data_IF_386244912932
#
_entry.id   IF_386244912932
#
_cell.length_a   1.000
_cell.length_b   1.000
_cell.length_c   1.000
_cell.angle_alpha   90.00
_cell.angle_beta   90.00
_cell.angle_gamma   90.00
#
_symmetry.space_group_name_H-M   'P 1'
#
loop_
_entity.id
_entity.type
_entity.pdbx_description
1 polymer ?
#
# COMPACT_ATOMS: atom_id res chain seq x y z
N UNK A 1 26.28 -6.60 -17.70
CA UNK A 1 26.17 -6.97 -16.34
C UNK A 1 25.47 -7.77 -15.37
N UNK A 2 25.98 -8.29 -14.23
CA UNK A 2 25.42 -9.50 -13.32
C UNK A 2 23.74 -9.15 -13.24
N UNK A 3 22.97 -9.84 -13.32
CA UNK A 3 22.10 -9.59 -12.14
C UNK A 3 22.16 -9.02 -11.15
N UNK A 4 22.88 -9.96 -10.21
CA UNK A 4 23.30 -9.56 -9.02
C UNK A 4 23.63 -8.30 -8.37
N UNK A 5 24.23 -6.80 -9.29
CA UNK A 5 24.30 -5.60 -8.90
C UNK A 5 23.24 -5.22 -9.20
N UNK A 6 22.06 -5.68 -9.89
CA UNK A 6 20.95 -4.78 -9.65
C UNK A 6 20.03 -4.90 -8.28
N UNK A 7 20.03 -6.27 -7.78
CA UNK A 7 19.39 -5.89 -6.76
C UNK A 7 19.91 -5.10 -5.39
N UNK A 8 20.80 -4.59 -5.35
CA UNK A 8 21.37 -3.43 -4.29
C UNK A 8 20.79 -2.12 -4.70
N UNK A 9 20.41 -1.80 -5.88
CA UNK A 9 20.18 -0.36 -6.07
C UNK A 9 19.16 0.30 -5.20
N UNK A 10 19.01 1.70 -4.95
CA UNK A 10 17.98 1.89 -3.90
C UNK A 10 17.17 2.49 -5.54
N UNK A 11 15.51 2.25 -5.67
CA UNK A 11 14.61 2.75 -5.94
C UNK A 11 14.25 4.37 -5.99
N UNK A 12 14.32 4.91 -7.28
CA UNK A 12 13.81 6.03 -6.89
C UNK A 12 12.68 6.71 -6.19
N UNK A 13 11.76 6.36 -6.08
CA UNK A 13 10.92 6.10 -4.95
C UNK A 13 11.41 6.25 -3.27
N UNK A 14 12.22 5.72 -3.25
CA UNK A 14 13.19 5.24 -1.41
C UNK A 14 14.12 6.28 -1.03
N UNK A 15 13.95 7.70 -2.37
CA UNK A 15 15.18 8.71 -2.22
C UNK A 15 14.32 9.81 -1.84
N UNK A 16 15.09 10.42 -0.82
CA UNK A 16 14.41 11.49 -0.59
C UNK A 16 14.83 12.70 -0.93
N UNK A 17 14.36 14.12 -1.08
CA UNK A 17 14.64 14.83 -1.64
C UNK A 17 15.98 15.80 -1.94
N UNK A 18 16.73 15.64 -0.45
CA UNK A 18 18.25 15.78 -0.84
C UNK A 18 19.18 14.53 -1.61
N UNK A 19 18.78 13.53 -1.37
CA UNK A 19 19.36 12.06 -2.65
C UNK A 19 19.04 12.69 -3.72
N UNK A 20 18.22 12.66 -3.90
CA UNK A 20 17.63 13.53 -5.24
C UNK A 20 18.34 14.60 -6.25
N UNK A 21 18.56 15.73 -5.29
CA UNK A 21 19.34 16.66 -5.49
C UNK A 21 20.70 16.32 -6.06
N UNK A 22 21.26 15.47 -5.08
CA UNK A 22 23.06 15.32 -5.06
C UNK A 22 23.15 14.25 -6.37
N UNK A 23 21.75 13.05 -6.63
CA UNK A 23 21.98 12.49 -7.67
C UNK A 23 21.81 12.71 -9.08
N UNK A 24 20.80 14.04 -9.43
CA UNK A 24 20.66 15.01 -10.70
C UNK A 24 22.15 15.68 -10.79
N UNK A 25 22.78 16.24 -9.46
CA UNK A 25 23.69 17.10 -9.40
C UNK A 25 25.11 16.36 -10.13
N UNK A 26 25.19 14.97 -9.82
CA UNK A 26 26.34 14.09 -9.98
C UNK A 26 26.24 13.76 -11.71
N UNK A 27 24.90 13.65 -12.10
CA UNK A 27 24.75 13.38 -13.34
C UNK A 27 24.73 14.49 -14.61
N UNK A 28 25.14 15.80 -13.75
CA UNK A 28 25.17 16.98 -14.27
C UNK A 28 23.72 18.05 -15.23
N UNK A 29 23.06 17.22 -14.38
CA UNK A 29 21.77 18.03 -14.76
C UNK A 29 21.40 18.97 -13.75
N UNK A 30 20.00 19.49 -13.81
CA UNK A 30 19.51 20.82 -12.84
C UNK A 30 18.45 20.26 -12.30
N UNK A 31 18.08 20.17 -11.00
CA UNK A 31 16.94 20.10 -10.18
C UNK A 31 16.10 20.46 -10.41
N UNK A 32 15.28 20.95 -11.62
CA UNK A 32 13.92 20.95 -12.34
C UNK A 32 13.76 19.55 -13.11
N UNK A 33 14.73 19.10 -12.97
CA UNK A 33 14.57 17.18 -14.07
C UNK A 33 13.94 16.61 -12.76
N UNK A 34 14.17 16.53 -11.54
CA UNK A 34 13.21 15.64 -10.36
C UNK A 34 11.66 16.18 -10.26
N UNK A 35 11.31 17.31 -10.79
CA UNK A 35 9.80 17.41 -11.11
C UNK A 35 9.50 17.09 -12.26
N UNK A 36 10.53 17.08 -13.01
CA UNK A 36 9.80 16.08 -14.39
C UNK A 36 9.45 15.00 -14.27
N UNK A 37 10.95 14.05 -13.70
CA UNK A 37 10.79 12.75 -13.64
C UNK A 37 9.71 12.38 -12.41
N UNK A 38 9.11 13.33 -11.54
CA UNK A 38 8.45 13.32 -10.32
C UNK A 38 7.29 12.98 -10.92
N UNK A 39 6.33 13.58 -12.02
CA UNK A 39 5.48 13.60 -12.92
C UNK A 39 5.21 12.70 -13.68
N UNK A 40 6.50 11.89 -14.51
CA UNK A 40 6.38 10.61 -15.17
C UNK A 40 6.00 9.58 -14.06
N UNK A 41 6.13 9.34 -12.88
CA UNK A 41 6.51 8.21 -12.22
C UNK A 41 4.98 8.30 -11.40
N UNK A 42 4.59 9.44 -10.68
CA UNK A 42 3.75 9.79 -10.35
C UNK A 42 2.09 10.00 -10.89
N UNK A 43 2.04 10.47 -12.09
CA UNK A 43 0.91 10.80 -12.89
C UNK A 43 0.65 10.18 -14.50
N UNK A 44 1.85 9.95 -14.45
CA UNK A 44 1.35 9.33 -15.88
C UNK A 44 2.22 7.54 -15.80
N UNK A 45 2.40 7.33 -14.40
CA UNK A 45 2.34 6.03 -14.14
C UNK A 45 3.46 4.67 -15.28
N UNK A 46 4.41 5.21 -15.64
CA UNK A 46 5.59 5.08 -16.61
C UNK A 46 6.07 3.61 -16.10
N UNK A 47 6.23 2.58 -16.65
CA UNK A 47 6.49 1.28 -16.20
C UNK A 47 8.32 1.06 -16.59
N UNK A 48 9.03 1.92 -17.57
CA UNK A 48 10.32 1.84 -17.52
C UNK A 48 10.66 3.15 -18.05
N UNK A 49 12.24 3.42 -18.00
CA UNK A 49 12.62 4.86 -17.76
C UNK A 49 12.67 5.14 -19.37
N UNK A 50 12.54 4.76 -20.34
CA UNK A 50 12.48 5.17 -22.43
C UNK A 50 10.96 5.28 -22.30
N UNK A 51 9.91 5.60 -20.98
CA UNK A 51 8.69 6.33 -21.65
C UNK A 51 8.22 7.69 -21.24
N UNK A 52 10.11 8.23 -20.69
CA UNK A 52 9.97 9.77 -20.00
C UNK A 52 10.62 10.62 -21.41
N UNK A 53 9.94 10.69 -22.42
CA UNK A 53 10.15 11.14 -24.05
C UNK A 53 10.68 12.83 -23.93
N UNK A 54 10.63 13.36 -22.70
CA UNK A 54 10.68 14.69 -23.16
C UNK A 54 11.99 14.76 -22.16
N UNK A 55 12.81 13.82 -21.41
CA UNK A 55 14.17 14.23 -20.69
C UNK A 55 15.34 13.51 -21.49
N UNK A 56 16.47 14.16 -21.97
CA UNK A 56 17.57 13.70 -22.36
C UNK A 56 17.65 11.86 -22.52
N UNK A 57 18.52 11.20 -23.38
CA UNK A 57 18.49 10.32 -23.26
C UNK A 57 19.83 9.72 -22.67
N UNK A 58 20.59 10.86 -22.60
CA UNK A 58 21.62 10.42 -21.96
C UNK A 58 21.55 11.08 -20.14
N UNK A 59 21.08 11.58 -19.49
CA UNK A 59 20.41 11.53 -18.31
C UNK A 59 19.72 10.18 -18.36
N UNK A 60 18.32 9.64 -18.86
CA UNK A 60 18.09 8.02 -18.35
C UNK A 60 18.89 7.15 -18.20
N UNK A 61 19.58 6.98 -19.55
CA UNK A 61 20.86 6.29 -19.54
C UNK A 61 21.69 6.24 -17.60
N UNK A 62 21.72 7.74 -17.50
CA UNK A 62 22.91 7.34 -16.27
C UNK A 62 21.77 6.86 -14.99
N UNK A 63 20.94 7.34 -14.94
CA UNK A 63 19.83 6.99 -14.16
C UNK A 63 19.66 5.75 -13.88
N UNK A 64 19.52 4.94 -14.69
CA UNK A 64 19.21 3.39 -15.10
C UNK A 64 20.24 2.72 -14.95
N UNK A 65 21.96 2.86 -15.05
CA UNK A 65 23.06 2.65 -14.26
C UNK A 65 23.09 2.84 -13.05
N UNK A 66 22.12 3.37 -12.42
CA UNK A 66 22.41 4.02 -10.70
C UNK A 66 21.78 4.00 -9.81
N UNK A 67 19.88 3.93 -10.09
CA UNK A 67 18.98 3.09 -9.16
C UNK A 67 17.81 2.59 -10.00
N UNK A 68 17.16 2.09 -9.90
CA UNK A 68 15.98 1.54 -10.16
C UNK A 68 14.65 2.44 -10.46
N UNK A 69 13.86 1.86 -11.20
CA UNK A 69 12.79 2.84 -11.39
C UNK A 69 11.32 2.14 -10.61
N UNK A 70 11.51 1.02 -10.50
CA UNK A 70 10.20 0.16 -9.38
C UNK A 70 11.00 -0.75 -8.53
N UNK A 71 10.74 -0.72 -7.29
CA UNK A 71 11.29 -1.76 -6.41
C UNK A 71 10.75 -3.41 -6.62
N UNK A 72 9.48 -3.30 -7.09
CA UNK A 72 8.70 -4.25 -7.12
C UNK A 72 9.39 -5.02 -8.92
N UNK A 73 8.83 -6.44 -8.71
CA UNK A 73 9.07 -7.03 -10.30
C UNK A 73 7.44 -7.20 -10.23
N UNK A 74 6.63 -7.20 -11.58
CA UNK A 74 5.49 -7.70 -11.75
C UNK A 74 5.62 -9.24 -12.35
N UNK A 75 5.02 -10.30 -11.56
CA UNK A 75 5.33 -11.82 -12.09
C UNK A 75 4.06 -12.01 -12.95
N UNK A 76 3.19 -11.89 -12.50
CA UNK A 76 1.58 -12.09 -13.07
C UNK A 76 1.41 -11.44 -12.86
N UNK A 77 -0.11 -11.19 -14.11
CA UNK A 77 -1.70 -10.52 -13.71
C UNK A 77 -2.72 -12.36 -13.90
N UNK A 78 -3.47 -11.97 -12.63
CA UNK A 78 -4.88 -13.04 -13.15
C UNK A 78 -5.93 -12.14 -13.42
N UNK A 79 -6.35 -12.39 -14.17
CA UNK A 79 -7.86 -11.75 -14.89
C UNK A 79 -7.29 -10.98 -16.16
N UNK A 80 -8.94 -11.19 -17.29
CA UNK A 80 -8.63 -10.42 -18.57
C UNK A 80 -8.92 -8.96 -18.42
N UNK A 81 -8.60 -7.91 -19.10
CA UNK A 81 -8.87 -6.78 -19.06
C UNK A 81 -9.90 -5.60 -19.16
N UNK A 82 -10.65 -6.84 -19.56
CA UNK A 82 -12.32 -6.73 -19.73
C UNK A 82 -12.67 -6.81 -17.98
N UNK A 83 -12.07 -7.67 -17.11
CA UNK A 83 -12.17 -8.23 -16.11
C UNK A 83 -12.87 -6.82 -14.87
N UNK A 84 -14.47 -6.84 -14.37
CA UNK A 84 -13.96 -5.63 -13.17
C UNK A 84 -13.25 -6.11 -12.23
N UNK A 85 -12.34 -7.44 -11.74
CA UNK A 85 -11.80 -7.22 -11.02
C UNK A 85 -10.05 -8.19 -11.23
N UNK A 86 -8.94 -7.64 -11.13
CA UNK A 86 -7.85 -8.03 -12.01
C UNK A 86 -6.62 -8.19 -10.81
N UNK A 87 -6.07 -9.05 -10.32
CA UNK A 87 -4.95 -9.30 -9.60
C UNK A 87 -3.38 -9.42 -10.01
N UNK A 88 -2.82 -8.73 -9.55
CA UNK A 88 -1.29 -8.97 -9.39
C UNK A 88 -1.11 -9.20 -8.52
N UNK A 89 0.36 -10.38 -9.31
CA UNK A 89 1.18 -10.63 -8.33
C UNK A 89 2.73 -10.36 -9.00
N UNK A 90 3.42 -9.69 -7.21
CA UNK A 90 4.39 -8.71 -7.61
C UNK A 90 5.73 -9.85 -6.75
N UNK A 91 6.64 -9.48 -6.92
CA UNK A 91 8.27 -9.84 -6.05
C UNK A 91 8.80 -8.57 -5.73
N UNK A 92 9.12 -8.51 -4.35
CA UNK A 92 9.79 -7.66 -3.60
C UNK A 92 11.62 -8.24 -4.21
N UNK A 93 12.20 -6.93 -3.68
CA UNK A 93 13.61 -6.61 -4.05
C UNK A 93 14.39 -8.21 -2.76
N UNK A 94 13.81 -8.39 -1.63
CA UNK A 94 13.52 -9.32 -0.98
C UNK A 94 13.64 -10.87 -1.44
N UNK A 95 12.78 -10.78 -2.63
CA UNK A 95 12.51 -11.95 -3.26
C UNK A 95 10.64 -12.94 -3.17
N UNK A 96 9.99 -11.97 -1.86
CA UNK A 96 9.26 -12.07 -1.52
C UNK A 96 7.79 -12.13 -2.22
N UNK A 97 7.04 -12.76 -2.15
CA UNK A 97 5.80 -12.36 -3.25
C UNK A 97 4.56 -11.85 -2.90
N UNK A 98 3.68 -10.37 -3.04
CA UNK A 98 2.62 -10.33 -2.35
C UNK A 98 1.97 -10.01 -3.73
N UNK A 99 0.79 -9.88 -3.15
CA UNK A 99 -0.68 -9.66 -4.26
C UNK A 99 -1.14 -8.42 -4.23
N UNK A 100 -1.78 -7.67 -5.01
CA UNK A 100 -2.88 -6.40 -4.98
C UNK A 100 -3.94 -6.53 -6.07
N UNK A 101 -4.67 -5.70 -5.74
CA UNK A 101 -6.02 -6.22 -6.54
C UNK A 101 -6.40 -4.71 -7.13
N UNK A 102 -6.61 -4.52 -8.98
CA UNK A 102 -7.22 -3.54 -9.17
C UNK A 102 -9.18 -4.03 -9.36
N UNK A 103 -9.70 -3.51 -8.78
CA UNK A 103 -11.31 -3.57 -9.11
C UNK A 103 -11.82 -2.20 -9.60
N UNK A 104 -12.63 -2.53 -10.92
CA UNK A 104 -13.97 -1.74 -11.10
C UNK A 104 -15.24 -2.02 -10.79
N UNK A 105 -16.02 -1.22 -10.33
CA UNK A 105 -17.28 -1.21 -9.94
C UNK A 105 -18.06 0.09 -10.38
N UNK A 106 -18.78 -0.12 -11.12
CA UNK A 106 -19.81 1.78 -11.52
C UNK A 106 -18.52 2.80 -11.63
N UNK A 107 -18.53 3.71 -11.26
CA UNK A 107 -18.11 4.53 -11.23
C UNK A 107 -16.64 5.28 -10.37
N UNK A 108 -16.45 3.49 -9.72
CA UNK A 108 -15.54 3.71 -9.04
C UNK A 108 -14.38 2.53 -9.69
N UNK A 109 -13.19 3.23 -9.16
CA UNK A 109 -12.10 2.33 -9.45
C UNK A 109 -10.86 2.15 -8.81
N UNK A 110 -10.56 1.35 -8.01
CA UNK A 110 -10.31 0.94 -6.42
C UNK A 110 -8.74 0.06 -6.49
N UNK A 111 -7.99 0.38 -6.31
CA UNK A 111 -6.88 -0.49 -5.84
C UNK A 111 -6.38 -0.48 -4.32
N UNK A 112 -6.57 -1.75 -4.33
CA UNK A 112 -6.41 -2.76 -2.42
C UNK A 112 -4.98 -3.22 -2.81
N UNK A 113 -4.26 -2.48 -1.83
CA UNK A 113 -2.31 -2.59 -1.84
C UNK A 113 -2.37 -3.57 -0.55
N UNK A 114 -1.07 -4.39 -0.70
CA UNK A 114 -0.59 -5.39 0.46
C UNK A 114 0.46 -4.08 1.38
N UNK A 115 0.52 -4.14 2.21
CA UNK A 115 1.23 -3.70 3.40
C UNK A 115 2.37 -4.77 4.00
N UNK A 116 2.51 -6.31 3.86
CA UNK A 116 3.26 -6.94 4.52
C UNK A 116 3.53 -8.11 3.24
N UNK A 117 4.23 -8.76 3.29
CA UNK A 117 4.75 -10.21 2.87
C UNK A 117 3.99 -10.93 3.26
N UNK A 118 3.06 -11.76 3.76
CA UNK A 118 2.65 -12.94 4.96
C UNK A 118 1.64 -11.75 5.69
N UNK A 119 1.31 -12.03 7.00
CA UNK A 119 0.87 -11.87 7.99
C UNK A 119 1.10 -12.67 9.50
N UNK A 120 1.44 -11.82 10.56
CA UNK A 120 1.76 -11.84 12.02
C UNK A 120 0.42 -12.53 12.55
N UNK A 121 -0.49 -12.08 12.55
CA UNK A 121 -1.91 -12.04 12.57
C UNK A 121 -2.94 -13.19 12.89
N UNK A 122 -2.62 -14.25 12.13
CA UNK A 122 -3.15 -15.71 12.47
C UNK A 122 -4.88 -15.62 12.32
N UNK A 123 -5.51 -15.16 11.55
CA UNK A 123 -6.98 -15.30 11.62
C UNK A 123 -7.09 -16.16 10.19
N UNK A 124 -7.85 -17.06 11.14
CA UNK A 124 -8.43 -18.40 10.51
C UNK A 124 -9.23 -18.80 9.09
N UNK A 125 -9.59 -17.54 8.95
CA UNK A 125 -10.28 -17.74 7.83
C UNK A 125 -9.59 -16.58 6.42
N UNK A 126 -8.15 -15.97 6.97
CA UNK A 126 -7.47 -15.62 6.07
C UNK A 126 -6.36 -16.50 5.55
N UNK A 127 -6.51 -16.55 4.05
CA UNK A 127 -5.26 -17.23 3.12
C UNK A 127 -4.31 -16.88 3.56
N UNK A 128 -3.65 -15.44 3.91
CA UNK A 128 -2.25 -14.57 4.39
C UNK A 128 -2.00 -15.44 5.50
N UNK A 129 -2.86 -15.33 6.34
CA UNK A 129 -2.06 -15.82 7.81
C UNK A 129 -1.38 -17.42 7.58
N UNK A 130 -2.23 -17.95 6.95
CA UNK A 130 -0.88 -19.39 6.36
C UNK A 130 0.14 -19.21 5.88
N UNK A 131 0.93 -18.26 5.37
CA UNK A 131 1.69 -18.01 4.88
C UNK A 131 2.68 -17.24 6.03
N UNK A 132 2.48 -17.53 7.34
CA UNK A 132 3.05 -16.61 8.28
C UNK A 132 3.69 -15.01 7.92
N UNK A 133 4.47 -14.28 8.78
CA UNK A 133 4.97 -13.13 8.44
C UNK A 133 6.25 -13.41 7.39
N UNK A 134 6.63 -12.67 6.92
CA UNK A 134 7.81 -12.77 6.04
C UNK A 134 8.35 -11.54 6.09
N UNK A 135 8.04 -10.48 5.62
CA UNK A 135 8.24 -9.08 6.27
C UNK A 135 7.23 -7.43 5.89
N UNK A 136 7.70 -6.71 6.57
CA UNK A 136 6.92 -5.07 6.41
C UNK A 136 7.93 -4.76 4.72
N UNK A 137 6.52 -4.26 3.99
CA UNK A 137 6.76 -3.55 2.86
C UNK A 137 7.18 -2.13 3.44
N UNK A 138 8.19 -1.61 2.48
CA UNK A 138 9.27 -0.47 2.38
C UNK A 138 7.91 0.25 2.31
N UNK A 139 7.75 1.76 2.20
CA UNK A 139 6.99 2.85 1.96
C UNK A 139 6.57 3.04 0.20
N UNK A 140 7.90 2.71 -0.19
CA UNK A 140 8.40 2.27 -1.82
C UNK A 140 7.64 1.25 -2.59
N UNK A 141 7.55 -0.07 -2.02
CA UNK A 141 7.10 -1.20 -2.31
C UNK A 141 5.26 -0.97 -2.18
N UNK A 142 4.66 -0.24 -1.50
CA UNK A 142 3.42 0.11 -1.20
C UNK A 142 2.88 1.23 -2.39
N UNK A 143 3.76 1.96 -2.67
CA UNK A 143 3.59 2.69 -3.81
C UNK A 143 3.44 2.35 -5.21
N UNK A 144 4.49 1.63 -5.17
CA UNK A 144 4.75 1.01 -6.50
C UNK A 144 3.51 -0.24 -6.78
N UNK A 145 3.13 -0.63 -6.18
CA UNK A 145 1.83 -1.52 -6.40
C UNK A 145 1.08 -0.76 -6.99
N UNK A 146 0.81 0.68 -6.29
CA UNK A 146 -0.81 1.75 -6.91
C UNK A 146 -0.21 2.39 -8.26
N UNK A 147 1.44 2.73 -8.46
CA UNK A 147 1.92 2.76 -9.99
C UNK A 147 1.66 1.68 -10.98
N UNK A 148 2.06 0.45 -10.65
CA UNK A 148 1.93 -0.30 -11.42
C UNK A 148 0.23 -0.67 -11.63
N UNK A 149 -0.27 -0.83 -10.80
CA UNK A 149 -1.63 -1.20 -11.02
C UNK A 149 -2.63 -0.27 -12.11
N UNK A 150 -2.26 1.04 -11.78
CA UNK A 150 -2.93 2.41 -11.91
C UNK A 150 -2.02 2.57 -13.72
N UNK A 151 -1.23 1.92 -14.22
CA UNK A 151 -0.84 1.84 -15.59
C UNK A 151 -1.36 0.99 -16.45
N UNK A 152 -2.06 -0.05 -15.86
CA UNK A 152 -2.75 -0.99 -16.40
C UNK A 152 -4.46 -0.80 -15.99
N UNK A 153 -4.45 0.54 -15.82
CA UNK A 153 -6.11 0.99 -15.36
C UNK A 153 -6.28 1.93 -16.78
N UNK A 154 -7.73 1.51 -17.75
CA UNK A 154 -8.07 2.32 -18.46
C UNK A 154 -9.41 3.31 -17.70
N UNK A 155 -9.17 3.22 -16.94
CA UNK A 155 -10.34 4.54 -15.61
C UNK A 155 -9.03 4.76 -14.82
N UNK A 156 -9.79 6.20 -14.22
CA UNK A 156 -8.98 7.22 -13.32
C UNK A 156 -8.81 6.31 -11.82
N UNK A 157 -7.93 6.36 -11.19
CA UNK A 157 -8.39 5.33 -10.18
C UNK A 157 -8.55 6.69 -8.67
N UNK A 158 -9.90 5.57 -8.27
CA UNK A 158 -10.93 6.50 -7.42
C UNK A 158 -10.05 6.63 -5.66
N UNK A 159 -10.20 5.09 -5.58
CA UNK A 159 -10.07 5.03 -4.19
C UNK A 159 -8.76 4.19 -4.06
N UNK A 160 -8.05 4.15 -2.64
CA UNK A 160 -6.90 3.20 -2.29
C UNK A 160 -7.64 2.59 -0.92
N UNK A 161 -6.94 1.47 -0.84
CA UNK A 161 -7.60 0.47 0.03
C UNK A 161 -6.62 -0.46 0.50
N UNK A 162 -5.88 -0.15 1.85
CA UNK A 162 -5.03 -0.95 3.02
C UNK A 162 -5.45 -2.64 3.13
N UNK A 163 -6.08 -3.58 1.96
CA UNK A 163 -6.91 -4.66 2.62
C UNK A 163 -6.46 -5.59 1.58
N UNK A 164 -5.00 -5.40 1.18
CA UNK A 164 -4.25 -6.73 0.27
C UNK A 164 -4.14 -7.97 1.42
N UNK A 165 -2.13 -8.00 1.81
CA UNK A 165 -2.17 -8.94 2.52
C UNK A 165 -1.23 -8.17 3.83
N UNK A 166 -0.64 -8.47 5.10
CA UNK A 166 -0.44 -8.29 6.34
C UNK A 166 -1.94 -7.06 6.62
N UNK A 167 -1.10 -6.72 8.23
CA UNK A 167 -1.70 -5.52 9.06
C UNK A 167 -1.57 -4.13 8.69
N UNK A 168 -1.81 -3.69 8.20
CA UNK A 168 -1.18 -1.94 8.09
C UNK A 168 -0.47 -1.32 9.36
N UNK A 169 -1.47 -1.56 10.53
CA UNK A 169 -1.12 -0.95 11.86
C UNK A 169 -0.07 -1.65 12.40
N UNK A 170 0.48 -2.88 12.29
CA UNK A 170 1.70 -3.58 12.70
C UNK A 170 2.87 -2.93 11.48
N UNK A 171 2.61 -2.43 9.95
CA UNK A 171 3.42 -1.66 9.40
C UNK A 171 3.34 -0.10 9.56
N UNK A 172 3.06 0.31 10.79
CA UNK A 172 2.45 1.36 10.72
C UNK A 172 3.11 2.80 9.83
N UNK A 173 4.98 2.87 10.37
CA UNK A 173 5.60 4.15 9.51
C UNK A 173 4.88 3.95 8.18
N UNK A 174 5.71 3.00 7.40
CA UNK A 174 5.48 2.88 6.11
C UNK A 174 4.29 3.03 5.13
N UNK A 175 3.39 2.42 6.20
CA UNK A 175 1.79 2.71 5.75
C UNK A 175 1.46 4.23 5.49
N UNK A 176 1.73 4.61 6.67
CA UNK A 176 1.76 6.51 6.79
C UNK A 176 1.94 7.14 5.55
N UNK A 177 3.74 6.74 5.63
CA UNK A 177 4.32 7.78 4.83
C UNK A 177 3.53 7.24 3.19
N UNK A 178 3.52 6.05 3.05
CA UNK A 178 3.18 5.65 1.43
C UNK A 178 1.55 6.37 1.86
N UNK A 179 0.81 6.62 2.54
CA UNK A 179 -0.55 7.57 2.63
C UNK A 179 -0.07 9.04 2.04
N UNK A 180 0.94 9.31 2.54
CA UNK A 180 1.32 10.43 2.57
C UNK A 180 0.97 10.43 0.61
N UNK A 181 2.86 10.31 0.38
CA UNK A 181 3.00 10.32 -0.79
C UNK A 181 2.04 9.95 -1.53
N UNK A 182 0.85 9.22 -1.62
CA UNK A 182 -0.39 9.43 -2.08
C UNK A 182 -1.19 10.18 -2.26
N UNK A 183 -1.52 11.38 -1.05
CA UNK A 183 -1.57 12.26 -1.31
C UNK A 183 -0.71 13.34 -1.74
N UNK A 184 0.17 13.71 -1.10
CA UNK A 184 1.30 15.02 -1.58
C UNK A 184 1.38 14.60 -3.43
N UNK A 185 1.80 13.46 -3.68
CA UNK A 185 2.53 13.15 -5.26
C UNK A 185 1.43 12.77 -6.28
N UNK A 186 0.49 12.39 -5.70
CA UNK A 186 -0.49 11.81 -6.85
C UNK A 186 -1.74 12.61 -6.73
N UNK A 187 -2.11 13.50 -5.68
CA UNK A 187 -3.19 14.01 -5.74
C UNK A 187 -4.50 13.75 -4.87
N UNK A 188 -4.64 12.27 -4.31
CA UNK A 188 -5.54 11.63 -3.55
C UNK A 188 -5.64 12.10 -2.40
N UNK A 189 -7.22 12.45 -2.50
CA UNK A 189 -7.70 13.14 -1.32
C UNK A 189 -7.54 12.27 -0.03
N UNK A 190 -7.28 12.56 1.67
CA UNK A 190 -7.47 12.02 2.31
C UNK A 190 -8.66 10.91 2.15
N UNK A 191 -9.54 11.27 2.11
CA UNK A 191 -10.83 10.46 2.15
C UNK A 191 -11.06 9.61 0.99
N UNK A 192 -9.99 9.52 0.30
CA UNK A 192 -10.44 8.32 -0.78
C UNK A 192 -8.90 7.04 -0.28
N UNK A 193 -8.57 7.42 1.02
CA UNK A 193 -7.39 6.25 1.15
C UNK A 193 -8.05 5.53 2.46
N UNK A 194 -8.43 4.48 2.71
CA UNK A 194 -8.67 3.79 3.42
C UNK A 194 -7.74 2.90 3.94
N UNK A 195 -7.48 3.02 5.61
CA UNK A 195 -6.39 2.05 6.77
C UNK A 195 -7.15 1.38 7.39
N UNK A 196 -7.28 -0.52 6.97
CA UNK A 196 -7.96 -1.53 7.54
C UNK A 196 -7.22 -1.95 8.32
N UNK A 197 -7.81 -2.17 9.24
CA UNK A 197 -6.63 -3.14 10.44
C UNK A 197 -7.90 -4.19 11.12
N UNK A 198 -7.06 -4.95 11.71
CA UNK A 198 -8.00 -6.21 12.78
C UNK A 198 -7.98 -5.67 14.20
N UNK A 199 -7.85 -3.83 14.25
CA UNK A 199 -8.09 -3.81 15.76
C UNK A 199 -7.00 -3.22 16.24
N UNK A 200 -5.78 -2.83 16.33
CA UNK A 200 -4.70 -2.82 17.41
C UNK A 200 -5.05 -1.21 17.72
N UNK A 201 -5.86 -1.38 18.91
CA UNK A 201 -6.36 -0.26 19.64
C UNK A 201 -5.28 1.07 19.48
N UNK A 202 -4.12 0.57 20.39
CA UNK A 202 -3.08 1.49 20.30
C UNK A 202 -2.59 2.41 19.49
N UNK A 203 -2.41 1.71 18.14
CA UNK A 203 -2.24 2.41 17.15
C UNK A 203 -3.19 3.09 16.04
N UNK A 204 -4.40 2.68 16.70
CA UNK A 204 -5.81 3.44 16.21
C UNK A 204 -5.57 4.75 16.81
N UNK A 205 -5.10 4.77 18.47
CA UNK A 205 -5.19 6.00 18.79
C UNK A 205 -3.57 6.87 18.64
N UNK A 206 -2.59 6.39 18.24
CA UNK A 206 -1.93 7.08 17.74
C UNK A 206 -1.98 7.34 16.31
N UNK A 207 -2.39 7.15 15.65
CA UNK A 207 -2.86 7.50 14.15
C UNK A 207 -3.97 8.55 14.17
N UNK A 208 -5.40 8.47 15.59
CA UNK A 208 -5.46 9.88 15.94
C UNK A 208 -4.70 11.50 16.48
N UNK A 209 -3.51 10.57 16.83
CA UNK A 209 -2.80 11.67 17.67
C UNK A 209 -1.90 12.38 16.54
N UNK A 210 -1.58 11.69 15.89
CA UNK A 210 -0.52 11.88 14.47
C UNK A 210 -1.15 12.60 13.73
N UNK A 211 -2.74 13.00 13.86
CA UNK A 211 -3.64 13.59 13.16
C UNK A 211 -3.36 13.46 11.39
N UNK A 212 -3.43 11.92 11.33
CA UNK A 212 -3.42 11.53 9.91
C UNK A 212 -5.34 11.42 9.56
N UNK A 213 -5.71 12.11 8.44
CA UNK A 213 -6.93 12.02 7.85
C UNK A 213 -8.05 10.86 7.38
N UNK A 214 -6.68 10.09 7.03
CA UNK A 214 -6.87 8.90 6.27
C UNK A 214 -8.34 8.48 6.72
N UNK A 215 -9.30 7.62 5.67
CA UNK A 215 -10.34 6.62 5.98
C UNK A 215 -10.00 5.59 7.22
N UNK A 216 -10.55 5.06 8.45
CA UNK A 216 -10.20 4.15 9.01
C UNK A 216 -11.62 3.15 8.39
N UNK A 217 -11.42 1.50 8.43
CA UNK A 217 -11.73 0.82 8.87
C UNK A 217 -11.46 -0.48 9.53
N UNK A 218 -12.36 -1.14 10.09
CA UNK A 218 -11.96 -1.88 11.42
C UNK A 218 -12.41 -3.59 11.08
N UNK A 219 -12.04 -4.28 10.80
CA UNK A 219 -12.25 -5.98 10.90
C UNK A 219 -12.49 -6.45 11.85
N UNK A 220 -14.16 -6.09 12.31
CA UNK A 220 -14.73 -6.53 13.50
C UNK A 220 -15.21 -7.74 13.42
N UNK A 221 -15.55 -8.21 12.48
CA UNK A 221 -16.12 -9.91 11.91
C UNK A 221 -16.80 -10.76 12.92
N UNK A 222 -16.47 -10.14 14.41
CA UNK A 222 -17.48 -11.25 15.22
C UNK A 222 -18.12 -9.62 16.12
N UNK A 223 -19.94 -10.24 16.84
CA UNK A 223 -20.27 -9.51 17.73
C UNK A 223 -19.65 -9.53 19.07
N UNK A 224 -18.86 -11.15 19.36
CA UNK A 224 -18.64 -11.34 21.04
C UNK A 224 -17.11 -11.56 21.28
N UNK A 225 -16.87 -10.81 22.15
CA UNK A 225 -15.50 -11.27 22.24
C UNK A 225 -15.13 -12.89 22.26
N UNK A 226 -15.71 -14.10 22.38
CA UNK A 226 -15.54 -15.50 22.31
C UNK A 226 -15.33 -15.73 20.78
N UNK A 227 -16.13 -15.62 20.30
CA UNK A 227 -16.57 -16.13 18.69
C UNK A 227 -15.28 -14.85 17.81
N UNK A 228 -15.01 -13.98 18.73
CA UNK A 228 -13.95 -13.12 17.69
C UNK A 228 -12.34 -13.34 18.52
N UNK A 229 -11.98 -13.95 19.07
CA UNK A 229 -11.54 -15.07 19.73
C UNK A 229 -10.34 -15.98 19.04
N UNK A 230 -11.67 -16.78 18.66
CA UNK A 230 -11.88 -18.22 17.84
C UNK A 230 -11.46 -17.92 16.84
N UNK A 231 -12.12 -16.69 15.82
CA UNK A 231 -11.56 -16.58 14.11
C UNK A 231 -10.07 -15.47 14.03
N UNK A 232 -10.38 -14.78 15.18
CA UNK A 232 -8.93 -13.69 15.07
C UNK A 232 -8.24 -13.59 16.31
N UNK A 233 -6.95 -14.80 16.90
CA UNK A 233 -6.28 -14.62 17.97
C UNK A 233 -5.53 -13.19 18.36
N UNK A 234 -5.44 -12.47 17.73
CA UNK A 234 -5.02 -10.55 18.17
C UNK A 234 -6.16 -10.19 19.36
N UNK A 235 -7.59 -10.95 19.48
CA UNK A 235 -8.67 -10.75 20.68
C UNK A 235 -8.35 -10.87 21.59
N UNK A 236 -6.94 -11.59 22.15
CA UNK A 236 -6.19 -11.84 23.23
C UNK A 236 -5.27 -10.39 24.07
N UNK A 237 -4.95 -9.81 22.62
CA UNK A 237 -4.47 -8.58 23.25
C UNK A 237 -5.10 -7.57 23.02
N UNK A 238 -6.08 -7.24 22.18
CA UNK A 238 -7.31 -6.56 22.25
C UNK A 238 -8.85 -6.32 22.06
N UNK A 239 -8.98 -6.07 23.25
CA UNK A 239 -10.54 -6.61 23.45
C UNK A 239 -11.05 -6.14 22.49
N UNK A 240 -12.83 -6.49 21.94
CA UNK A 240 -13.80 -5.75 21.51
C UNK A 240 -13.43 -4.04 22.28
N UNK A 241 -13.81 -3.92 23.68
CA UNK A 241 -13.82 -3.00 24.26
C UNK A 241 -12.98 -2.05 24.60
N UNK A 242 -11.46 -2.42 23.97
CA UNK A 242 -10.57 -1.93 23.70
C UNK A 242 -10.58 -1.12 22.02
N UNK A 243 -11.36 -1.74 21.03
CA UNK A 243 -11.52 -1.44 20.24
C UNK A 243 -12.58 -0.16 19.86
N UNK A 244 -13.44 -0.89 20.52
CA UNK A 244 -14.57 0.43 20.83
C UNK A 244 -13.98 1.68 21.25
N UNK A 245 -12.94 1.74 22.51
CA UNK A 245 -12.94 3.27 22.96
C UNK A 245 -11.46 3.59 22.26
N UNK A 246 -11.00 2.57 21.65
CA UNK A 246 -9.92 3.27 20.56
C UNK A 246 -10.79 4.37 19.46
N UNK A 247 -11.51 3.72 18.81
CA UNK A 247 -12.66 3.74 17.91
C UNK A 247 -13.41 5.25 18.18
N UNK A 248 -13.92 5.52 19.70
CA UNK A 248 -14.86 6.78 20.09
C UNK A 248 -13.49 7.73 20.29
N UNK A 249 -12.25 7.24 20.29
CA UNK A 249 -11.67 8.17 20.38
C UNK A 249 -10.91 8.71 19.29
N UNK A 250 -10.53 7.83 18.60
CA UNK A 250 -10.56 8.25 17.00
C UNK A 250 -10.97 9.24 16.45
N UNK A 251 -12.57 9.13 16.48
CA UNK A 251 -14.03 9.72 15.56
C UNK A 251 -13.85 11.20 16.46
N UNK A 252 -13.61 11.54 18.26
CA UNK A 252 -13.79 12.27 19.07
C UNK A 252 -12.76 13.36 18.06
N UNK A 253 -11.26 12.83 18.28
CA UNK A 253 -10.24 13.35 17.62
C UNK A 253 -10.24 14.17 16.23
N UNK A 254 -10.16 13.11 14.83
CA UNK A 254 -10.27 13.56 13.96
C UNK A 254 -11.79 14.05 13.13
N UNK A 255 -13.20 13.19 13.93
CA UNK A 255 -14.12 13.55 13.30
C UNK A 255 -14.30 13.08 11.92
N UNK A 256 -13.48 11.69 11.42
CA UNK A 256 -13.51 11.11 10.73
C UNK A 256 -14.78 9.59 10.68
N UNK A 257 -15.74 9.09 10.29
CA UNK A 257 -16.50 8.21 10.57
C UNK A 257 -15.61 7.15 10.18
N UNK A 258 -15.91 5.94 11.09
CA UNK A 258 -15.09 4.91 11.20
C UNK A 258 -16.62 3.57 10.26
N UNK A 259 -15.23 2.74 9.28
CA UNK A 259 -16.42 1.53 9.04
C UNK A 259 -15.87 0.20 9.91
N UNK A 260 -16.92 -0.31 10.02
CA UNK A 260 -17.09 -2.05 10.51
C UNK A 260 -17.04 -2.37 9.74
N UNK A 261 -15.90 -3.32 9.13
CA UNK A 261 -16.28 -5.10 8.17
C UNK A 261 -16.70 -6.00 8.98
N UNK A 262 -17.60 -6.98 8.41
CA UNK A 262 -17.62 -8.33 8.79
C UNK A 262 -17.61 -8.85 7.75
N UNK A 263 -17.15 -10.34 7.69
CA UNK A 263 -17.07 -11.56 7.07
C UNK A 263 -18.01 -12.15 7.55
N UNK A 264 -19.13 -12.74 6.50
CA UNK A 264 -20.12 -13.72 6.38
C UNK A 264 -19.56 -14.85 6.69
N UNK A 265 -19.20 -15.71 7.60
CA UNK A 265 -19.16 -17.25 7.74
C UNK A 265 -20.12 -17.68 8.33
N UNK A 266 -20.23 -19.11 7.26
CA UNK A 266 -21.41 -20.20 7.48
C UNK A 266 -21.46 -20.54 9.15
N UNK A 267 -20.07 -20.46 9.48
CA UNK A 267 -20.15 -20.61 11.09
C UNK A 267 -20.73 -19.92 11.94
N UNK A 268 -21.07 -18.45 11.31
CA UNK A 268 -21.27 -17.23 12.21
C UNK A 268 -22.77 -17.08 11.73
N UNK A 269 -23.77 -17.16 10.73
CA UNK A 269 -24.93 -17.26 10.74
C UNK A 269 -25.81 -17.61 11.66
N UNK A 270 -25.83 -18.68 12.25
CA UNK A 270 -26.25 -19.69 13.23
C UNK A 270 -26.49 -19.19 14.47
N UNK A 271 -25.62 -18.15 15.20
CA UNK A 271 -25.60 -17.57 16.21
C UNK A 271 -26.52 -16.35 16.51
#
# INVERSE_FOLDING_TARGET
>A
MSKSNILHKKSFIDLNDSDLEKLIEEVGEKNFRINQINNWIYNHFIKTWSEMINLPQSLINQLEKRIRLHPLELIEISGNETDTTRKFLFKTIKGNKIESVLMHHNNRTTICVSSQSGCILDCNFCATASMGFLQNLSSSEIIDQVIYLASYSNSKITNIVYMGMGEPLMNYRNVMESGLLLKNKMGFGSSRITISTAGIASKICQMADDNYKFKLAISLNASNENTRREIMPITDKFSLSDIMLASKYYYKKTKNFITFEYVLLLSLIHI
#
